data_IF_724700118592
#
_entry.id   IF_724700118592
#
_cell.length_a   1.000
_cell.length_b   1.000
_cell.length_c   1.000
_cell.angle_alpha   90.00
_cell.angle_beta   90.00
_cell.angle_gamma   90.00
#
_symmetry.space_group_name_H-M   'P 1'
#
loop_
_entity.id
_entity.type
_entity.pdbx_description
1 polymer ?
#
# COMPACT_ATOMS: atom_id res chain seq x y z
N UNK A 1 19.22 5.11 18.29
CA UNK A 1 18.72 4.22 17.77
C UNK A 1 16.77 4.77 17.19
N UNK A 2 16.96 5.92 16.48
CA UNK A 2 15.88 6.64 15.82
C UNK A 2 14.58 5.91 15.91
N UNK A 3 13.61 6.28 16.44
CA UNK A 3 11.77 6.45 16.46
C UNK A 3 11.73 5.70 15.21
N UNK A 4 11.70 6.06 13.96
CA UNK A 4 12.26 5.61 12.79
C UNK A 4 12.03 3.87 12.73
N UNK A 5 12.87 3.44 13.34
CA UNK A 5 13.14 1.80 13.42
C UNK A 5 11.85 1.14 13.77
N UNK A 6 11.12 1.58 14.93
CA UNK A 6 10.56 1.02 15.42
C UNK A 6 8.75 1.35 14.58
N UNK A 7 8.79 2.00 14.24
CA UNK A 7 7.30 2.14 13.43
C UNK A 7 7.79 1.13 11.94
N UNK A 8 8.89 1.06 11.39
CA UNK A 8 8.89 -0.36 9.74
C UNK A 8 8.91 -1.24 11.12
N UNK A 9 9.61 -1.71 11.96
CA UNK A 9 9.44 -2.61 12.83
C UNK A 9 7.90 -2.79 12.86
N UNK A 10 6.86 -2.57 13.50
CA UNK A 10 5.63 -2.36 13.66
C UNK A 10 4.83 -2.49 12.71
N UNK A 11 4.84 -1.67 10.97
CA UNK A 11 4.50 -2.41 9.84
C UNK A 11 5.09 -3.56 9.20
N UNK A 12 5.74 -4.52 8.98
CA UNK A 12 6.54 -4.98 9.10
C UNK A 12 5.96 -7.05 10.18
N UNK A 13 5.04 -6.43 11.44
CA UNK A 13 4.58 -7.41 12.23
C UNK A 13 2.90 -7.37 12.05
N UNK A 14 3.10 -6.61 11.09
CA UNK A 14 1.21 -6.38 11.04
C UNK A 14 0.82 -7.22 9.63
N UNK A 15 1.77 -7.72 9.03
CA UNK A 15 1.06 -8.61 7.12
C UNK A 15 1.27 -9.93 7.10
N UNK A 16 0.51 -10.37 8.05
CA UNK A 16 0.42 -11.78 8.38
C UNK A 16 0.78 -12.71 6.80
N UNK A 17 1.10 -13.65 6.01
CA UNK A 17 1.27 -13.80 5.08
C UNK A 17 0.46 -15.24 4.65
N UNK A 18 -0.20 -14.61 3.64
CA UNK A 18 -1.45 -16.05 3.48
C UNK A 18 -1.16 -16.46 1.59
N UNK A 19 -1.39 -17.23 1.25
CA UNK A 19 -1.32 -17.46 0.04
C UNK A 19 -2.35 -18.23 -1.01
N UNK A 20 -2.99 -17.45 -1.86
CA UNK A 20 -4.08 -18.14 -2.40
C UNK A 20 -3.16 -19.09 -3.97
N UNK A 21 -4.24 -19.56 -4.15
CA UNK A 21 -4.13 -20.72 -5.25
C UNK A 21 -3.62 -20.33 -6.69
N UNK A 22 -3.67 -19.09 -6.94
CA UNK A 22 -3.54 -18.63 -8.21
C UNK A 22 -1.94 -17.64 -8.39
N UNK A 23 -0.86 -18.11 -7.40
CA UNK A 23 0.42 -17.34 -7.34
C UNK A 23 0.23 -15.94 -7.14
N UNK A 24 -0.57 -15.39 -6.61
CA UNK A 24 -0.82 -14.52 -5.54
C UNK A 24 -0.41 -13.82 -4.28
N UNK A 25 0.66 -12.96 -4.08
CA UNK A 25 0.81 -13.07 -2.13
C UNK A 25 0.22 -11.90 -1.85
N UNK A 26 -0.84 -11.87 -1.17
CA UNK A 26 -1.57 -10.27 -0.15
C UNK A 26 -0.82 -10.59 1.02
N UNK A 27 -0.34 -9.39 1.19
CA UNK A 27 -0.37 -8.95 3.16
C UNK A 27 -1.76 -8.63 3.17
N UNK A 28 -2.14 -9.26 4.14
CA UNK A 28 -3.62 -9.08 4.61
C UNK A 28 -3.25 -8.09 6.02
N UNK A 29 -3.97 -7.11 6.19
CA UNK A 29 -3.89 -5.90 7.56
C UNK A 29 -4.62 -7.11 8.27
N UNK A 30 -3.61 -7.25 9.53
CA UNK A 30 -4.41 -7.68 10.71
C UNK A 30 -5.19 -6.67 11.48
N UNK A 31 -6.63 -7.02 11.44
CA UNK A 31 -7.83 -6.00 11.87
C UNK A 31 -7.38 -6.31 13.54
N UNK A 32 -6.26 -5.86 13.92
CA UNK A 32 -6.32 -5.29 16.13
C UNK A 32 -7.81 -4.94 16.41
N UNK A 33 -8.64 -5.83 16.84
CA UNK A 33 -9.71 -4.82 17.49
C UNK A 33 -9.84 -4.31 18.65
N UNK A 34 -8.28 -4.25 19.37
CA UNK A 34 -7.74 -3.18 20.33
C UNK A 34 -6.99 -2.20 19.70
N UNK A 35 -6.98 -2.09 18.87
CA UNK A 35 -6.88 -0.58 18.53
C UNK A 35 -7.49 0.98 18.34
N UNK A 36 -8.93 0.29 18.04
CA UNK A 36 -9.86 1.32 18.60
C UNK A 36 -10.44 2.03 19.64
N UNK A 37 -10.23 1.36 20.99
CA UNK A 37 -10.42 1.85 22.18
C UNK A 37 -8.99 2.13 22.66
N UNK A 38 -8.14 2.14 22.20
CA UNK A 38 -6.95 3.02 23.29
C UNK A 38 -6.97 4.45 22.42
N UNK A 39 -7.45 5.00 21.44
CA UNK A 39 -7.74 6.13 20.70
C UNK A 39 -8.71 7.09 21.82
N UNK A 40 -9.70 6.31 21.82
CA UNK A 40 -11.15 7.22 22.46
C UNK A 40 -10.77 7.66 23.70
N UNK A 41 -9.75 7.07 25.00
CA UNK A 41 -10.22 7.68 26.04
C UNK A 41 -9.00 8.76 26.97
N UNK A 42 -7.74 8.93 25.71
CA UNK A 42 -6.88 9.96 26.35
C UNK A 42 -6.45 11.07 25.11
N UNK A 43 -7.25 12.40 24.74
CA UNK A 43 -7.17 13.61 24.90
C UNK A 43 -8.08 14.62 24.52
N UNK A 44 -8.66 14.87 25.61
CA UNK A 44 -9.69 16.20 25.78
C UNK A 44 -8.65 17.42 26.14
N UNK A 45 -8.83 18.14 24.40
CA UNK A 45 -8.77 19.42 24.24
C UNK A 45 -6.85 20.16 23.67
N UNK A 46 -7.06 20.01 22.60
CA UNK A 46 -6.28 21.46 21.68
C UNK A 46 -6.74 21.39 20.35
N UNK A 47 -7.59 22.52 19.68
CA UNK A 47 -7.54 22.79 18.65
C UNK A 47 -6.37 23.02 17.77
N UNK A 48 -6.23 22.05 16.66
CA UNK A 48 -5.69 22.30 15.92
C UNK A 48 -6.31 20.93 14.51
N UNK A 49 -6.93 21.64 13.26
CA UNK A 49 -7.27 21.10 12.04
C UNK A 49 -7.53 19.75 11.86
N UNK A 50 -8.73 19.57 12.76
CA UNK A 50 -9.76 18.23 12.82
C UNK A 50 -9.73 17.18 11.13
N UNK A 51 -9.35 16.98 10.43
CA UNK A 51 -8.84 16.80 9.43
C UNK A 51 -7.65 15.79 9.10
N UNK A 52 -7.16 14.32 9.80
CA UNK A 52 -6.34 14.15 9.34
C UNK A 52 -6.70 13.05 8.18
N UNK A 53 -6.31 13.20 6.95
CA UNK A 53 -6.65 12.45 5.93
C UNK A 53 -5.72 11.45 5.65
N UNK A 54 -6.21 10.24 5.26
CA UNK A 54 -5.51 9.06 5.18
C UNK A 54 -5.78 8.69 4.03
N UNK A 55 -4.88 8.03 3.11
CA UNK A 55 -4.91 7.70 1.91
C UNK A 55 -4.19 6.71 2.12
N UNK A 56 -5.60 5.26 1.61
CA UNK A 56 -5.22 4.01 1.86
C UNK A 56 -4.70 3.39 0.18
N UNK A 57 -3.82 2.68 0.55
CA UNK A 57 -2.90 1.88 -0.88
C UNK A 57 -3.09 1.21 -1.07
N UNK A 58 -2.99 0.58 -2.10
CA UNK A 58 -2.81 -0.76 -2.79
C UNK A 58 -1.70 -0.52 -3.50
N UNK A 59 -0.94 -1.58 -3.15
CA UNK A 59 0.16 -1.82 -3.88
C UNK A 59 0.69 -2.98 -4.76
N UNK A 60 1.02 -3.34 -6.19
CA UNK A 60 0.70 -4.08 -7.11
C UNK A 60 2.43 -4.03 -7.58
N UNK A 61 2.79 -4.95 -7.25
CA UNK A 61 3.95 -5.10 -7.83
C UNK A 61 4.11 -6.50 -9.16
N UNK A 62 4.54 -6.13 -10.16
CA UNK A 62 4.69 -7.33 -11.28
C UNK A 62 5.89 -8.14 -11.06
N UNK A 63 5.13 -9.19 -12.32
CA UNK A 63 6.47 -10.13 -12.18
C UNK A 63 7.66 -9.74 -12.73
N UNK A 64 8.38 -8.87 -13.30
CA UNK A 64 9.26 -8.32 -13.57
C UNK A 64 10.31 -7.98 -12.30
N UNK A 65 9.71 -7.19 -11.26
CA UNK A 65 9.53 -6.34 -9.91
C UNK A 65 9.69 -7.52 -9.10
N UNK A 66 9.43 -8.59 -9.25
CA UNK A 66 9.90 -10.20 -8.34
C UNK A 66 10.79 -10.73 -8.78
N UNK A 67 10.68 -10.84 -9.99
CA UNK A 67 12.26 -11.74 -10.22
C UNK A 67 13.43 -10.40 -10.55
N UNK A 68 13.37 -9.55 -9.98
CA UNK A 68 14.72 -8.91 -10.19
C UNK A 68 14.77 -8.67 -8.99
N UNK A 69 13.69 -7.97 -7.47
CA UNK A 69 14.41 -7.86 -6.09
C UNK A 69 14.08 -9.67 -5.13
N UNK A 70 13.07 -10.36 -5.93
CA UNK A 70 13.38 -11.65 -4.93
C UNK A 70 12.66 -11.46 -3.78
N UNK A 71 13.28 -12.40 -2.92
CA UNK A 71 13.13 -12.15 -1.41
C UNK A 71 13.11 -10.94 -0.71
N UNK A 72 14.01 -9.95 -1.24
CA UNK A 72 13.67 -8.33 -0.84
C UNK A 72 12.83 -7.67 -1.26
N UNK A 73 11.59 -8.04 -2.28
CA UNK A 73 10.53 -6.91 -2.65
C UNK A 73 9.45 -6.47 -1.62
N UNK A 74 9.43 -7.22 -0.78
CA UNK A 74 8.74 -6.83 0.27
C UNK A 74 9.12 -5.74 1.07
N UNK A 75 10.49 -6.21 1.64
CA UNK A 75 11.08 -5.44 2.51
C UNK A 75 11.39 -3.50 1.41
N UNK A 76 11.42 -3.73 0.09
CA UNK A 76 11.85 -2.72 -0.48
C UNK A 76 10.36 -1.77 -0.55
N UNK A 77 9.53 -2.68 -0.86
CA UNK A 77 8.19 -1.94 -1.11
C UNK A 77 7.72 -1.10 0.17
N UNK A 78 8.06 -1.58 1.38
CA UNK A 78 7.91 -1.03 2.51
C UNK A 78 9.02 0.03 2.63
N UNK A 79 10.03 -0.12 2.48
CA UNK A 79 11.26 1.30 2.77
C UNK A 79 10.84 1.94 1.81
N UNK A 80 10.82 1.93 0.51
CA UNK A 80 9.78 2.87 -0.53
C UNK A 80 8.52 3.69 0.11
N UNK A 81 7.90 2.79 0.54
CA UNK A 81 6.45 3.45 1.17
C UNK A 81 6.58 4.39 2.41
N UNK A 82 8.04 3.60 3.34
CA UNK A 82 8.10 4.78 4.97
C UNK A 82 8.49 5.91 3.94
N UNK A 83 9.36 6.28 3.03
CA UNK A 83 9.87 7.12 2.37
C UNK A 83 8.65 8.16 1.82
N UNK A 84 7.68 7.80 1.57
CA UNK A 84 7.11 8.56 0.54
C UNK A 84 5.71 8.77 2.03
N UNK A 85 5.54 8.23 3.26
CA UNK A 85 4.87 8.18 4.09
C UNK A 85 5.80 9.43 4.98
N UNK A 86 7.11 9.29 4.37
CA UNK A 86 7.56 10.77 5.10
C UNK A 86 7.68 12.22 5.08
N UNK A 87 7.41 11.94 3.37
CA UNK A 87 7.26 13.50 2.59
C UNK A 87 6.20 13.43 2.83
N UNK A 88 4.78 13.46 2.63
CA UNK A 88 3.48 13.57 2.92
C UNK A 88 3.13 14.03 4.31
N UNK A 89 3.49 13.92 5.34
CA UNK A 89 3.69 14.21 6.55
C UNK A 89 4.69 15.61 6.95
N UNK A 90 5.34 15.68 5.84
CA UNK A 90 6.28 17.09 5.86
C UNK A 90 5.66 18.68 6.03
N UNK A 91 5.87 19.45 6.63
CA UNK A 91 5.52 20.52 6.85
C UNK A 91 5.15 21.80 5.82
N UNK A 92 6.11 21.12 4.83
CA UNK A 92 5.73 21.97 4.01
C UNK A 92 4.13 21.98 3.05
N UNK A 93 3.99 20.84 3.26
CA UNK A 93 2.42 20.80 2.65
C UNK A 93 1.27 21.64 3.50
N UNK A 94 1.67 21.75 4.42
CA UNK A 94 0.63 22.24 5.10
C UNK A 94 -0.77 21.78 5.26
N UNK A 95 -0.56 20.03 5.20
CA UNK A 95 -1.53 19.44 5.45
C UNK A 95 -0.90 18.28 5.88
N UNK A 96 -2.11 17.82 7.22
CA UNK A 96 -1.85 16.29 7.15
C UNK A 96 -2.44 14.98 6.57
N UNK A 97 -1.85 14.62 5.66
CA UNK A 97 -1.77 13.62 5.19
C UNK A 97 -0.96 12.10 5.48
N UNK A 98 -1.99 11.18 6.04
CA UNK A 98 -1.41 9.81 6.47
C UNK A 98 -1.50 9.16 5.01
N UNK A 99 -0.30 8.98 4.10
CA UNK A 99 -0.21 7.19 3.34
C UNK A 99 -0.25 5.89 4.24
N UNK A 100 -1.14 5.57 3.91
CA UNK A 100 -1.33 4.20 4.44
C UNK A 100 -1.33 2.97 3.48
N UNK A 101 -0.51 1.72 3.33
CA UNK A 101 -0.21 0.68 2.90
C UNK A 101 -1.68 -0.28 3.50
N UNK A 102 -2.71 -0.46 2.57
CA UNK A 102 -3.26 -1.55 3.11
C UNK A 102 -3.36 -2.92 2.38
N UNK A 103 -2.86 -2.94 1.51
CA UNK A 103 -2.47 -4.18 1.01
C UNK A 103 -1.69 -3.99 -0.33
N UNK A 104 -0.72 -4.84 0.11
CA UNK A 104 0.19 -5.21 -1.20
C UNK A 104 -0.01 -6.36 -1.74
N UNK A 105 0.21 -6.63 -3.64
CA UNK A 105 -0.27 -7.64 -3.97
C UNK A 105 1.37 -7.74 -5.20
N UNK A 106 1.55 -9.05 -4.88
CA UNK A 106 2.65 -9.52 -5.31
C UNK A 106 2.49 -10.75 -6.91
N UNK A 107 2.69 -10.41 -8.10
CA UNK A 107 2.50 -10.76 -9.09
C UNK A 107 3.78 -11.85 -9.26
N UNK A 108 3.33 -13.16 -9.72
CA UNK A 108 4.85 -13.94 -9.98
C UNK A 108 4.63 -14.01 -11.42
N UNK A 109 3.58 -14.59 -11.92
CA UNK A 109 3.62 -14.70 -13.48
C UNK A 109 2.64 -13.52 -14.18
N UNK A 110 3.23 -13.19 -15.38
CA UNK A 110 2.55 -12.02 -16.49
C UNK A 110 1.49 -12.45 -16.09
N UNK A 111 0.90 -13.36 -16.40
CA UNK A 111 -0.89 -13.39 -16.87
C UNK A 111 -1.40 -13.55 -15.83
N UNK A 112 -1.21 -13.21 -14.11
CA UNK A 112 -1.61 -12.96 -13.03
C UNK A 112 -2.11 -11.59 -12.82
N UNK A 113 -2.08 -10.66 -13.68
CA UNK A 113 -1.84 -9.59 -13.05
C UNK A 113 -2.49 -8.58 -14.57
N UNK A 114 -2.82 -7.46 -14.54
CA UNK A 114 -2.80 -6.35 -15.84
C UNK A 114 -2.14 -6.39 -16.71
N UNK A 115 -2.29 -6.76 -18.01
CA UNK A 115 -0.71 -7.08 -19.11
C UNK A 115 -0.36 -5.25 -19.33
N UNK A 116 0.96 -5.52 -19.04
CA UNK A 116 1.77 -4.01 -18.97
C UNK A 116 2.93 -4.20 -20.50
N UNK A 117 2.35 -3.12 -21.05
CA UNK A 117 2.72 -3.06 -22.71
C UNK A 117 3.42 -1.63 -22.30
N UNK A 118 4.71 -1.42 -23.70
CA UNK A 118 5.38 -0.51 -23.74
C UNK A 118 4.55 0.73 -24.37
N UNK A 119 3.26 0.49 -23.65
CA UNK A 119 2.36 2.24 -24.10
C UNK A 119 1.64 2.47 -22.58
N UNK A 120 2.11 3.49 -22.05
CA UNK A 120 1.86 3.59 -20.57
C UNK A 120 0.11 3.59 -20.45
N UNK A 121 -0.67 4.74 -21.41
CA UNK A 121 -1.61 4.81 -21.40
C UNK A 121 -2.67 3.35 -21.31
N UNK A 122 -2.25 2.37 -22.55
CA UNK A 122 -3.11 1.15 -22.10
C UNK A 122 -2.58 0.57 -21.16
N UNK A 123 -1.14 0.08 -20.22
CA UNK A 123 -0.96 -0.20 -19.05
C UNK A 123 -2.03 0.18 -17.82
N UNK A 124 -1.99 1.31 -17.90
CA UNK A 124 -2.68 2.45 -17.04
C UNK A 124 -4.42 1.76 -17.09
N UNK A 125 -4.99 2.10 -18.33
CA UNK A 125 -6.35 1.56 -18.38
C UNK A 125 -6.86 0.02 -18.18
N UNK A 126 -5.56 -0.80 -18.48
CA UNK A 126 -6.04 -2.06 -18.02
C UNK A 126 -5.30 -2.29 -16.27
N UNK A 127 -4.45 -1.79 -16.03
CA UNK A 127 -4.56 -1.90 -14.43
C UNK A 127 -5.52 -1.02 -13.82
N UNK A 128 -6.17 -0.20 -14.16
CA UNK A 128 -7.75 0.70 -13.49
C UNK A 128 -8.55 -0.64 -13.64
N UNK A 129 -8.71 -1.39 -14.68
CA UNK A 129 -9.66 -2.23 -14.48
C UNK A 129 -9.30 -3.56 -13.81
N UNK A 130 -8.39 -3.78 -13.69
CA UNK A 130 -7.76 -4.91 -12.67
C UNK A 130 -8.23 -4.89 -11.45
N UNK A 131 -7.81 -3.34 -10.92
CA UNK A 131 -7.15 -3.05 -9.80
C UNK A 131 -9.17 -3.10 -8.73
N UNK A 132 -10.13 -2.81 -9.71
CA UNK A 132 -11.36 -2.57 -9.39
C UNK A 132 -11.87 -4.15 -8.63
N UNK A 133 -11.61 -5.46 -9.32
CA UNK A 133 -12.36 -6.31 -9.08
C UNK A 133 -11.33 -6.62 -7.39
N UNK A 134 -10.22 -6.14 -7.23
CA UNK A 134 -9.89 -6.29 -5.65
C UNK A 134 -10.23 -4.97 -4.74
N UNK A 135 -11.07 -4.27 -4.90
CA UNK A 135 -11.34 -2.66 -3.95
C UNK A 135 -12.96 -3.01 -3.90
N UNK A 136 -13.34 -3.42 -2.67
CA UNK A 136 -14.24 -2.77 -1.89
C UNK A 136 -15.32 -1.99 -2.01
N UNK A 137 -16.24 -1.77 -2.38
CA UNK A 137 -17.59 -0.80 -2.59
C UNK A 137 -17.61 -0.02 -1.40
N UNK A 138 -17.82 -0.80 0.07
CA UNK A 138 -17.80 -0.17 1.37
C UNK A 138 -16.39 0.14 1.39
N UNK A 139 -16.47 1.91 1.81
CA UNK A 139 -15.19 2.44 2.21
C UNK A 139 -14.80 1.74 3.45
N UNK A 140 -15.87 1.22 4.57
CA UNK A 140 -15.33 0.65 5.57
C UNK A 140 -14.83 -0.59 5.70
N UNK A 141 -14.92 -1.49 4.63
CA UNK A 141 -14.01 -2.55 4.45
C UNK A 141 -12.46 -2.58 4.41
N UNK A 142 -11.93 -3.44 5.50
CA UNK A 142 -10.32 -3.09 5.26
C UNK A 142 -9.83 -3.78 4.23
N UNK A 143 -10.63 -4.25 3.16
CA UNK A 143 -9.88 -4.34 1.68
C UNK A 143 -10.16 -3.18 0.85
N UNK A 144 -10.93 -2.13 1.09
CA UNK A 144 -11.28 -0.70 0.38
C UNK A 144 -9.61 -0.23 -0.15
N UNK A 145 -9.73 0.24 -1.10
CA UNK A 145 -8.49 1.31 -1.14
C UNK A 145 -8.74 2.66 -2.08
N UNK A 146 -7.89 3.72 -1.76
CA UNK A 146 -8.55 4.98 -2.34
C UNK A 146 -7.74 5.15 -3.42
N UNK A 147 -6.45 4.25 -3.59
CA UNK A 147 -5.46 4.96 -4.59
C UNK A 147 -5.00 3.32 -4.79
N UNK A 148 -4.66 2.88 -6.34
CA UNK A 148 -3.85 1.54 -6.66
C UNK A 148 -2.38 2.02 -6.89
N UNK A 149 -1.36 1.55 -7.12
CA UNK A 149 -0.26 1.95 -7.84
C UNK A 149 0.33 0.49 -8.03
N UNK A 150 0.62 0.34 -9.27
CA UNK A 150 1.53 -0.49 -10.07
C UNK A 150 2.67 -0.15 -10.30
N UNK A 151 4.03 -1.16 -9.55
CA UNK A 151 5.20 -1.52 -9.64
C UNK A 151 5.57 -2.06 -10.63
N UNK A 152 6.15 -1.29 -12.05
CA UNK A 152 6.83 -2.05 -12.98
C UNK A 152 8.18 -1.92 -13.23
N UNK A 153 9.17 -3.19 -13.48
CA UNK A 153 10.31 -2.65 -14.30
C UNK A 153 10.28 -3.03 -15.39
N UNK A 154 9.12 -2.89 -16.00
CA UNK A 154 8.98 -2.73 -17.66
C UNK A 154 8.74 -1.11 -18.56
N UNK A 155 9.76 -1.42 -19.37
CA UNK A 155 9.57 -0.08 -19.91
C UNK A 155 8.72 0.24 -21.11
N UNK A 156 8.16 1.13 -19.90
CA UNK A 156 6.51 1.72 -20.80
C UNK A 156 6.53 3.52 -20.94
N UNK A 157 7.26 4.18 -21.14
CA UNK A 157 7.75 5.39 -21.70
C UNK A 157 8.66 5.68 -22.94
N UNK A 158 8.33 4.92 -24.20
CA UNK A 158 8.42 4.78 -25.32
C UNK A 158 8.05 5.60 -26.57
#
# INVERSE_FOLDING_TARGET
MSVSCFQLIAFLFQYGLLALPDGVYTVEPIYDPQAEDKERQTRSRRSANSWDHYVEVLVVADSKMHEYHGYNLESYILTLFSTVASIYRHQSLRASINVVVVKIIILKHENAGPHVTSNAQDTLQQFCRWQQLYNDRDEDSPNHHDVAILLTRGDICR
#
